data_IF_376890431928
#
_entry.id   IF_376890431928
#
_cell.length_a   1.000
_cell.length_b   1.000
_cell.length_c   1.000
_cell.angle_alpha   90.00
_cell.angle_beta   90.00
_cell.angle_gamma   90.00
#
_symmetry.space_group_name_H-M   'P 1'
#
loop_
_entity.id
_entity.type
_entity.pdbx_description
1 polymer ?
#
# COMPACT_ATOMS: atom_id res chain seq x y z
N UNK A 1 -9.03 -40.90 37.91
CA UNK A 1 -7.81 -40.65 38.40
C UNK A 1 -7.44 -39.82 38.10
N UNK A 2 -7.59 -38.88 37.54
CA UNK A 2 -7.25 -37.42 37.49
C UNK A 2 -7.69 -36.12 38.13
N UNK A 3 -8.50 -36.32 38.42
CA UNK A 3 -9.66 -34.96 39.67
C UNK A 3 -8.50 -35.22 40.76
N UNK A 4 -8.46 -36.23 41.21
CA UNK A 4 -7.79 -35.57 42.69
C UNK A 4 -6.28 -34.91 42.51
N UNK A 5 -5.66 -35.53 41.55
CA UNK A 5 -4.54 -34.54 41.52
C UNK A 5 -4.05 -33.48 41.31
N UNK A 6 -5.75 -32.64 40.74
CA UNK A 6 -5.80 -31.44 40.49
C UNK A 6 -6.11 -30.54 41.85
N UNK A 7 -6.86 -31.41 42.93
CA UNK A 7 -7.22 -30.70 44.02
C UNK A 7 -6.01 -30.47 44.97
N UNK A 8 -4.72 -31.30 44.93
CA UNK A 8 -4.16 -31.75 46.11
C UNK A 8 -2.54 -30.47 45.57
N UNK A 9 -2.77 -30.05 44.07
CA UNK A 9 -1.86 -28.92 43.98
C UNK A 9 -2.28 -28.06 43.82
N UNK A 10 -3.69 -27.53 43.97
CA UNK A 10 -4.19 -26.21 44.31
C UNK A 10 -4.22 -26.24 45.63
N UNK A 11 -4.34 -27.05 46.68
CA UNK A 11 -4.44 -27.08 48.02
C UNK A 11 -3.27 -26.62 48.30
N UNK A 12 -2.09 -27.41 47.96
CA UNK A 12 -0.57 -26.65 47.84
C UNK A 12 -0.24 -25.45 47.65
N UNK A 13 -0.53 -24.80 46.64
CA UNK A 13 -0.69 -23.16 46.44
C UNK A 13 -0.82 -22.53 47.61
N UNK A 14 -2.20 -22.94 47.61
CA UNK A 14 -3.45 -21.43 48.44
C UNK A 14 -2.49 -22.39 49.84
N UNK A 15 -1.93 -23.05 50.37
CA UNK A 15 -0.88 -23.33 52.00
C UNK A 15 0.25 -22.36 51.44
N UNK A 16 1.03 -22.58 50.49
CA UNK A 16 2.14 -21.60 50.43
C UNK A 16 2.05 -20.40 50.23
N UNK A 17 0.60 -19.75 49.58
CA UNK A 17 0.08 -18.46 49.89
C UNK A 17 -0.24 -18.19 51.10
N UNK A 18 -0.84 -18.60 52.32
CA UNK A 18 -1.20 -18.61 53.62
C UNK A 18 0.33 -18.29 54.81
N UNK A 19 1.52 -18.66 53.67
CA UNK A 19 2.67 -18.84 54.76
C UNK A 19 3.18 -17.67 53.89
N UNK A 20 3.03 -16.57 53.41
CA UNK A 20 3.93 -16.07 52.36
C UNK A 20 3.55 -14.24 53.45
N UNK A 21 4.47 -13.81 54.00
CA UNK A 21 4.13 -12.19 54.70
C UNK A 21 3.40 -11.88 54.56
N UNK A 22 2.53 -11.34 54.93
CA UNK A 22 1.76 -9.89 54.83
C UNK A 22 2.43 -8.94 53.63
N UNK A 23 3.54 -8.46 54.28
CA UNK A 23 4.60 -7.88 53.94
C UNK A 23 4.77 -7.80 52.39
N UNK A 24 4.97 -9.27 52.03
CA UNK A 24 5.56 -9.71 50.66
C UNK A 24 4.60 -8.99 49.88
N UNK A 25 2.85 -9.56 50.36
CA UNK A 25 2.13 -9.69 49.48
C UNK A 25 2.10 -8.16 49.07
N UNK A 26 1.75 -7.25 49.49
CA UNK A 26 1.46 -5.56 50.18
C UNK A 26 2.77 -5.13 49.00
N UNK A 27 3.95 -5.30 49.17
CA UNK A 27 5.28 -5.11 48.43
C UNK A 27 5.09 -5.42 47.06
N UNK A 28 4.55 -6.87 46.80
CA UNK A 28 4.24 -7.34 45.61
C UNK A 28 3.49 -6.72 44.76
N UNK A 29 2.12 -5.84 44.90
CA UNK A 29 0.89 -4.99 44.69
C UNK A 29 1.32 -3.82 45.30
N UNK A 30 2.41 -3.24 45.91
CA UNK A 30 2.83 -1.88 44.73
C UNK A 30 3.51 -1.80 43.86
N UNK A 31 4.06 -2.98 43.66
CA UNK A 31 5.38 -2.93 42.03
C UNK A 31 4.89 -3.22 41.27
N UNK A 32 3.81 -4.04 41.09
CA UNK A 32 2.21 -4.46 39.90
C UNK A 32 1.87 -2.86 39.71
N UNK A 33 1.52 -1.82 40.93
CA UNK A 33 0.59 -0.73 40.56
C UNK A 33 1.58 0.15 39.99
N UNK A 34 2.87 0.31 40.35
CA UNK A 34 4.17 0.94 40.07
C UNK A 34 4.45 0.55 38.54
N UNK A 35 4.29 -0.37 37.93
CA UNK A 35 4.58 -1.17 37.04
C UNK A 35 3.42 -0.36 35.50
N UNK A 36 2.40 -0.88 36.34
CA UNK A 36 0.85 -0.37 35.36
C UNK A 36 0.58 1.04 35.58
N UNK A 37 0.90 2.05 36.41
CA UNK A 37 1.64 3.41 36.07
C UNK A 37 2.50 4.22 35.36
N UNK A 38 3.77 3.25 35.26
CA UNK A 38 4.64 3.16 34.46
C UNK A 38 4.27 2.97 32.96
N UNK A 39 3.49 2.42 32.47
CA UNK A 39 3.00 1.39 31.62
C UNK A 39 2.45 2.80 30.58
N UNK A 40 1.01 3.44 31.69
CA UNK A 40 -0.08 4.31 31.61
C UNK A 40 0.63 5.49 30.94
N UNK A 41 1.77 6.33 32.16
CA UNK A 41 2.75 7.20 31.79
C UNK A 41 3.23 6.95 30.31
N UNK A 42 4.27 6.09 30.34
CA UNK A 42 4.64 5.58 28.79
C UNK A 42 4.26 5.71 27.93
N UNK A 43 2.85 5.54 27.89
CA UNK A 43 1.68 5.64 26.69
C UNK A 43 1.09 6.80 26.46
N UNK A 44 1.09 7.48 27.59
CA UNK A 44 0.83 9.02 27.57
C UNK A 44 2.04 10.01 27.06
N UNK A 45 2.88 9.99 27.13
CA UNK A 45 4.09 9.96 26.27
C UNK A 45 4.10 10.18 25.55
N UNK A 46 4.50 8.81 24.69
CA UNK A 46 4.21 8.58 23.17
C UNK A 46 3.10 9.25 22.98
N UNK A 47 1.79 9.08 22.89
CA UNK A 47 0.88 9.98 22.37
C UNK A 47 1.11 11.14 22.34
N UNK A 48 1.52 12.53 23.38
CA UNK A 48 1.80 13.52 23.45
C UNK A 48 3.10 14.03 22.36
N UNK A 49 4.49 12.48 22.57
CA UNK A 49 4.92 13.05 21.38
C UNK A 49 5.00 13.25 19.77
N UNK A 50 4.05 11.94 19.39
CA UNK A 50 3.20 11.88 18.58
C UNK A 50 2.15 12.69 18.18
N UNK A 51 1.74 13.71 18.95
CA UNK A 51 0.61 14.56 18.69
C UNK A 51 1.24 15.82 18.49
N UNK A 52 2.35 16.07 19.12
CA UNK A 52 3.73 17.39 18.91
C UNK A 52 4.09 17.02 17.32
N UNK A 53 4.04 15.77 17.47
CA UNK A 53 5.19 15.87 15.81
C UNK A 53 4.36 16.01 15.22
N UNK A 54 2.95 15.69 15.04
CA UNK A 54 2.06 15.28 13.39
C UNK A 54 1.60 17.04 13.44
N UNK A 55 1.75 17.80 14.55
CA UNK A 55 1.59 19.11 14.81
C UNK A 55 2.44 20.00 13.94
N UNK A 56 3.75 19.90 14.38
CA UNK A 56 5.03 20.22 14.12
C UNK A 56 5.62 19.77 12.31
N UNK A 57 5.40 18.42 12.06
CA UNK A 57 4.97 18.37 10.42
C UNK A 57 3.67 18.51 9.60
N UNK A 58 2.43 18.94 10.33
CA UNK A 58 1.53 19.95 9.70
C UNK A 58 1.51 21.70 9.86
N UNK A 59 2.73 22.29 10.49
CA UNK A 59 2.99 23.48 11.11
C UNK A 59 3.99 24.10 9.45
N UNK A 60 5.42 22.84 9.44
CA UNK A 60 6.45 22.98 8.48
C UNK A 60 5.66 22.54 6.48
N UNK A 61 4.98 21.58 6.68
CA UNK A 61 4.13 21.55 5.34
C UNK A 61 3.32 22.76 5.44
N UNK A 62 2.47 23.29 6.20
CA UNK A 62 1.86 24.88 5.97
C UNK A 62 2.55 26.12 5.47
N UNK A 63 4.07 26.07 6.41
CA UNK A 63 5.01 26.93 6.31
C UNK A 63 5.77 26.77 4.84
N UNK A 64 6.08 26.07 4.08
CA UNK A 64 6.83 25.19 3.04
C UNK A 64 6.04 25.54 1.94
N UNK A 65 4.62 25.81 1.99
CA UNK A 65 3.70 25.62 0.97
C UNK A 65 4.23 27.32 0.13
N UNK A 66 4.60 27.77 0.90
CA UNK A 66 5.22 29.68 -0.10
C UNK A 66 6.59 29.20 -0.35
N UNK A 67 7.34 28.24 -0.22
CA UNK A 67 8.59 27.80 -0.32
C UNK A 67 8.62 27.95 -1.99
N UNK A 68 9.72 27.57 -2.72
CA UNK A 68 9.66 27.09 -4.10
C UNK A 68 9.93 25.58 -4.33
N UNK A 69 8.98 25.29 -4.91
CA UNK A 69 8.55 24.00 -5.09
C UNK A 69 9.77 23.14 -6.06
N UNK A 70 10.30 22.30 -4.89
CA UNK A 70 11.72 20.80 -5.38
C UNK A 70 11.07 19.95 -6.33
N UNK A 71 10.01 19.52 -5.73
CA UNK A 71 9.30 18.10 -6.56
C UNK A 71 7.94 18.08 -6.65
N UNK A 72 7.31 17.75 -7.44
CA UNK A 72 5.98 17.75 -7.92
C UNK A 72 5.76 16.72 -8.42
N UNK A 73 4.48 16.00 -8.96
CA UNK A 73 3.56 14.70 -9.60
C UNK A 73 2.38 15.84 -10.32
N UNK A 74 2.73 16.14 -11.78
CA UNK A 74 1.64 16.97 -12.35
C UNK A 74 1.07 15.63 -13.10
N UNK A 75 0.97 14.33 -13.13
CA UNK A 75 0.16 13.70 -14.07
C UNK A 75 0.59 12.57 -13.53
N UNK A 76 -0.68 11.44 -13.86
CA UNK A 76 -1.08 10.12 -13.14
C UNK A 76 -1.09 9.03 -14.61
N UNK A 77 -0.30 8.34 -15.20
CA UNK A 77 -1.16 7.15 -16.42
C UNK A 77 -1.53 5.94 -15.69
N UNK A 78 -2.45 5.49 -15.87
CA UNK A 78 -3.31 4.46 -15.98
C UNK A 78 -3.54 3.61 -16.79
N UNK A 79 -3.39 2.38 -16.66
CA UNK A 79 -3.84 1.39 -17.32
C UNK A 79 -4.85 0.16 -16.32
N UNK A 80 -6.00 -0.10 -16.56
CA UNK A 80 -6.56 -0.82 -16.09
C UNK A 80 -7.54 -1.40 -17.25
N UNK A 81 -7.13 -2.68 -16.48
CA UNK A 81 -7.67 -4.39 -17.46
C UNK A 81 -8.47 -5.60 -16.72
N UNK A 82 -8.33 -6.61 -16.91
CA UNK A 82 -8.68 -7.72 -16.33
C UNK A 82 -8.29 -8.80 -17.04
N UNK A 83 -7.71 -10.05 -15.88
CA UNK A 83 -7.31 -11.21 -16.23
C UNK A 83 -8.06 -12.39 -15.15
N UNK A 84 -7.67 -13.82 -15.78
CA UNK A 84 -8.85 -14.67 -15.04
C UNK A 84 -7.26 -15.81 -15.09
N UNK A 85 -7.47 -16.86 -14.25
CA UNK A 85 -6.76 -18.26 -14.14
C UNK A 85 -7.63 -19.58 -14.83
N UNK A 86 -7.51 -20.02 -15.15
CA UNK A 86 -8.35 -21.04 -15.55
C UNK A 86 -8.34 -22.70 -15.58
N UNK A 87 -9.22 -23.33 -14.78
CA UNK A 87 -9.51 -24.49 -14.67
C UNK A 87 -9.26 -25.77 -15.61
N UNK A 88 -9.88 -25.07 -17.10
CA UNK A 88 -9.38 -26.28 -18.43
C UNK A 88 -9.81 -25.19 -19.87
N UNK A 89 -8.85 -24.94 -20.24
CA UNK A 89 -8.81 -24.63 -21.89
C UNK A 89 -9.59 -25.22 -22.75
N UNK A 90 -11.09 -26.64 -22.71
CA UNK A 90 -11.16 -27.46 -23.27
C UNK A 90 -12.15 -26.29 -23.78
N UNK A 91 -12.38 -26.42 -25.22
CA UNK A 91 -13.47 -25.54 -26.23
C UNK A 91 -15.18 -25.26 -26.18
N UNK A 92 -15.28 -26.20 -24.88
CA UNK A 92 -16.47 -25.69 -24.77
C UNK A 92 -17.11 -25.42 -23.44
N UNK A 93 -16.23 -24.79 -22.59
CA UNK A 93 -16.83 -24.71 -20.80
C UNK A 93 -15.42 -24.15 -20.44
N UNK A 94 -15.40 -22.60 -20.67
CA UNK A 94 -15.11 -21.79 -19.81
C UNK A 94 -14.52 -21.49 -18.70
N UNK A 95 -14.51 -22.05 -17.45
CA UNK A 95 -14.56 -21.95 -16.32
C UNK A 95 -13.43 -21.19 -15.71
N UNK A 96 -13.28 -20.17 -14.99
CA UNK A 96 -12.59 -19.12 -14.45
C UNK A 96 -11.88 -19.76 -13.14
N UNK A 97 -10.84 -20.15 -12.74
CA UNK A 97 -10.74 -20.70 -11.35
C UNK A 97 -10.79 -19.41 -10.51
N UNK A 98 -9.97 -18.12 -10.90
CA UNK A 98 -9.78 -16.70 -10.21
C UNK A 98 -10.01 -15.81 -11.49
N UNK A 99 -10.70 -14.68 -10.96
CA UNK A 99 -10.92 -13.88 -12.15
C UNK A 99 -10.26 -12.47 -11.35
N UNK A 100 -9.50 -11.47 -11.52
CA UNK A 100 -8.99 -10.87 -11.07
C UNK A 100 -8.61 -8.95 -12.00
N UNK A 101 -8.60 -7.80 -11.32
CA UNK A 101 -8.72 -6.76 -11.80
C UNK A 101 -7.10 -6.33 -11.68
N UNK A 102 -6.40 -5.27 -12.78
CA UNK A 102 -5.49 -5.02 -12.02
C UNK A 102 -5.49 -3.58 -12.80
N UNK A 103 -4.70 -2.60 -12.23
CA UNK A 103 -4.27 -1.22 -12.62
C UNK A 103 -3.08 -0.77 -12.51
N UNK A 104 -2.76 -0.64 -13.56
CA UNK A 104 -0.98 -0.22 -13.52
C UNK A 104 -1.02 1.21 -13.38
N UNK A 105 -0.23 2.33 -12.63
CA UNK A 105 -0.36 3.16 -12.35
C UNK A 105 1.46 4.08 -12.41
N UNK A 106 1.50 5.12 -13.45
CA UNK A 106 3.20 5.46 -13.22
C UNK A 106 2.65 7.14 -13.26
N UNK A 107 3.30 7.12 -12.38
CA UNK A 107 3.62 8.56 -11.05
C UNK A 107 4.50 8.78 -11.79
N UNK A 108 4.62 10.27 -12.44
CA UNK A 108 6.40 11.14 -12.95
C UNK A 108 6.74 12.08 -11.65
N UNK A 109 7.81 11.72 -11.24
CA UNK A 109 8.53 12.80 -10.25
C UNK A 109 8.93 13.92 -11.42
N UNK A 110 8.54 15.12 -10.89
CA UNK A 110 9.18 15.87 -11.81
C UNK A 110 10.42 17.14 -10.97
N UNK A 111 10.53 18.29 -11.41
CA UNK A 111 11.30 19.01 -10.88
C UNK A 111 10.68 20.57 -11.91
N UNK A 112 10.25 21.56 -11.27
CA UNK A 112 10.28 22.82 -12.22
C UNK A 112 11.65 23.48 -12.57
N UNK A 113 12.24 23.47 -12.18
CA UNK A 113 13.94 23.78 -12.20
C UNK A 113 14.07 22.54 -13.25
N UNK A 114 14.83 23.33 -14.73
CA UNK A 114 15.28 22.53 -15.51
C UNK A 114 16.71 22.19 -15.19
N UNK A 115 17.17 22.87 -14.22
CA UNK A 115 18.96 23.00 -13.82
C UNK A 115 18.68 21.70 -12.65
N UNK A 116 19.95 20.52 -13.15
CA UNK A 116 20.28 19.82 -12.02
C UNK A 116 20.85 20.24 -11.02
N UNK A 117 20.40 20.03 -9.91
CA UNK A 117 21.34 20.39 -8.64
C UNK A 117 21.35 19.30 -7.53
N UNK A 118 22.24 19.41 -6.68
CA UNK A 118 22.32 18.73 -5.40
C UNK A 118 21.00 18.84 -4.74
N UNK A 119 19.94 19.96 -4.88
CA UNK A 119 18.57 20.20 -4.07
C UNK A 119 17.60 19.59 -4.99
N UNK A 120 17.60 19.48 -6.59
CA UNK A 120 16.48 18.91 -6.92
C UNK A 120 17.26 17.39 -7.58
N UNK A 121 17.78 16.64 -7.10
CA UNK A 121 18.27 15.53 -7.90
C UNK A 121 17.77 14.27 -6.48
N UNK A 122 17.10 13.36 -7.12
CA UNK A 122 16.97 12.12 -6.29
C UNK A 122 18.35 11.46 -5.38
N UNK A 123 18.25 11.18 -4.62
CA UNK A 123 18.98 10.01 -3.74
C UNK A 123 18.55 9.01 -3.56
N UNK A 124 17.42 9.00 -2.67
CA UNK A 124 16.15 7.90 -2.28
C UNK A 124 14.55 8.06 -2.44
N UNK A 125 13.79 7.29 -2.50
CA UNK A 125 12.33 7.52 -2.47
C UNK A 125 11.86 6.75 -2.19
N UNK A 126 10.71 6.63 -0.86
CA UNK A 126 10.00 5.53 -0.32
C UNK A 126 8.35 5.86 -0.37
N UNK A 127 7.94 4.75 -0.35
CA UNK A 127 6.18 4.51 -0.09
C UNK A 127 5.80 4.24 0.99
N UNK A 128 5.40 5.17 2.30
CA UNK A 128 4.51 4.44 3.25
C UNK A 128 3.12 4.70 3.51
N UNK A 129 2.34 4.21 4.54
CA UNK A 129 1.04 4.40 4.75
C UNK A 129 0.23 4.00 3.82
N UNK A 130 0.01 2.93 3.48
CA UNK A 130 -1.00 2.43 1.96
C UNK A 130 -1.96 2.43 2.63
N UNK A 131 -3.35 2.74 1.97
CA UNK A 131 -4.58 2.55 3.02
C UNK A 131 -5.40 2.80 2.10
N UNK A 132 -6.59 1.80 2.23
CA UNK A 132 -7.35 2.00 1.12
C UNK A 132 -8.57 2.61 2.14
N UNK A 133 -8.86 3.62 1.20
CA UNK A 133 -9.75 4.90 1.81
C UNK A 133 -11.54 4.36 1.39
N UNK A 134 -11.62 3.63 0.00
CA UNK A 134 -12.56 2.93 -0.11
C UNK A 134 -12.31 1.42 -0.53
N UNK A 135 -12.60 0.35 -0.03
CA UNK A 135 -12.50 -0.93 -0.07
C UNK A 135 -13.78 -1.59 -1.12
N UNK A 136 -12.87 -2.54 -2.10
CA UNK A 136 -14.15 -3.01 -2.95
C UNK A 136 -14.90 -3.94 -1.86
N UNK A 137 -16.10 -4.17 -2.38
CA UNK A 137 -17.35 -5.44 -1.90
C UNK A 137 -16.94 -6.83 -2.59
N UNK A 138 -16.05 -6.96 -3.40
CA UNK A 138 -15.86 -7.85 -4.34
C UNK A 138 -14.71 -7.83 -4.37
N UNK A 139 -13.74 -9.22 -4.10
CA UNK A 139 -12.44 -9.34 -3.87
C UNK A 139 -11.38 -9.30 -3.01
N UNK A 140 -10.31 -9.03 -3.59
CA UNK A 140 -9.01 -8.89 -1.99
C UNK A 140 -8.23 -7.80 -2.53
N UNK A 141 -8.12 -6.36 -2.13
CA UNK A 141 -7.39 -5.10 -3.25
C UNK A 141 -5.61 -5.41 -2.12
N UNK A 142 -5.04 -5.52 -3.75
CA UNK A 142 -3.41 -5.68 -2.87
C UNK A 142 -2.95 -4.06 -3.84
N UNK A 143 -1.86 -3.79 -3.68
CA UNK A 143 -0.53 -2.80 -4.20
C UNK A 143 0.53 -3.23 -4.30
N UNK A 144 1.25 -3.40 -5.41
CA UNK A 144 2.65 -3.89 -6.00
C UNK A 144 3.05 -3.28 -6.17
N UNK A 145 4.93 -2.70 -6.30
CA UNK A 145 5.66 -1.83 -7.47
C UNK A 145 5.76 -3.13 -8.65
N UNK A 146 6.09 -2.31 -9.47
CA UNK A 146 6.64 -2.78 -10.81
C UNK A 146 7.27 -2.53 -11.56
N UNK A 147 8.55 -3.25 -12.01
CA UNK A 147 9.46 -2.78 -12.22
C UNK A 147 9.25 -1.71 -13.70
N UNK A 148 9.86 -0.77 -14.18
CA UNK A 148 9.86 -0.27 -15.46
C UNK A 148 10.52 -0.65 -16.46
N UNK A 149 11.64 -1.93 -16.53
CA UNK A 149 12.21 -2.42 -17.40
C UNK A 149 11.19 -3.45 -17.79
N UNK A 150 10.34 -3.97 -17.13
CA UNK A 150 9.62 -4.96 -17.51
C UNK A 150 7.93 -4.87 -17.40
N UNK A 151 7.74 -3.95 -18.41
CA UNK A 151 6.56 -3.94 -18.92
C UNK A 151 5.73 -4.39 -19.55
N UNK A 152 6.34 -5.61 -20.23
CA UNK A 152 5.60 -6.57 -20.94
C UNK A 152 5.85 -7.52 -20.24
N UNK A 153 6.58 -7.92 -18.90
CA UNK A 153 5.85 -8.93 -17.72
C UNK A 153 5.41 -8.59 -17.04
N UNK A 154 4.47 -8.93 -16.39
CA UNK A 154 3.71 -9.24 -15.16
C UNK A 154 4.72 -9.16 -13.89
N UNK A 155 5.90 -8.64 -14.06
CA UNK A 155 7.32 -9.11 -12.43
C UNK A 155 6.92 -7.85 -11.77
N UNK A 156 5.31 -8.12 -10.83
CA UNK A 156 5.09 -7.60 -9.47
C UNK A 156 6.09 -8.20 -8.39
N UNK A 157 6.95 -7.00 -8.01
CA UNK A 157 7.43 -7.69 -6.48
C UNK A 157 6.57 -7.79 -5.45
N UNK A 158 6.96 -8.66 -5.15
CA UNK A 158 5.74 -10.12 -4.89
C UNK A 158 5.33 -9.67 -2.98
N UNK A 159 5.81 -8.19 -2.56
CA UNK A 159 5.57 -7.79 -1.14
C UNK A 159 4.63 -6.41 -1.51
N UNK A 160 3.36 -7.01 -1.05
CA UNK A 160 2.27 -6.30 -0.54
C UNK A 160 2.41 -5.30 0.23
N UNK A 161 2.36 -3.58 -0.33
CA UNK A 161 2.74 -2.64 -0.14
C UNK A 161 1.98 -1.94 1.13
N UNK A 162 0.39 -2.97 1.35
CA UNK A 162 -0.42 -2.42 2.52
C UNK A 162 0.21 -2.70 3.65
N UNK A 163 1.24 -3.45 3.89
CA UNK A 163 1.99 -4.12 4.97
C UNK A 163 3.25 -3.58 5.60
N UNK A 164 3.99 -3.20 3.91
CA UNK A 164 5.26 -2.77 3.96
C UNK A 164 5.50 -1.73 3.57
N UNK A 165 7.06 -1.12 3.57
CA UNK A 165 7.25 0.00 3.40
C UNK A 165 8.24 -0.08 2.04
N UNK A 166 8.05 0.69 0.72
CA UNK A 166 8.52 0.24 -0.35
C UNK A 166 9.81 1.39 -0.28
N UNK A 167 10.93 1.06 -0.71
CA UNK A 167 12.06 1.55 -0.62
C UNK A 167 12.86 1.41 -2.27
N UNK A 168 13.06 3.16 -3.07
CA UNK A 168 13.82 3.01 -4.23
C UNK A 168 15.04 3.17 -3.76
N UNK A 169 16.18 2.71 -4.43
CA UNK A 169 17.47 2.92 -4.37
C UNK A 169 17.49 3.43 -5.79
N UNK A 170 18.19 5.07 -6.14
CA UNK A 170 18.87 6.07 -7.26
C UNK A 170 20.17 5.22 -7.64
N UNK A 171 19.79 4.66 -8.98
CA UNK A 171 20.90 4.14 -9.57
C UNK A 171 21.28 5.06 -10.53
N UNK A 172 22.90 4.54 -10.99
CA UNK A 172 23.08 5.30 -12.36
C UNK A 172 21.88 4.58 -13.27
N UNK A 173 22.30 5.23 -14.78
CA UNK A 173 21.12 4.80 -15.71
C UNK A 173 21.43 2.99 -16.63
N UNK A 174 22.79 2.93 -15.73
CA UNK A 174 22.96 1.91 -16.55
C UNK A 174 23.22 0.67 -15.57
N UNK A 175 23.06 0.97 -14.79
CA UNK A 175 22.67 -0.03 -13.64
C UNK A 175 21.41 -0.44 -12.82
N UNK A 176 20.59 -1.18 -13.69
CA UNK A 176 19.59 -2.22 -13.50
C UNK A 176 19.39 -3.39 -12.41
N UNK A 177 19.01 -2.99 -11.47
CA UNK A 177 19.39 -4.05 -10.32
C UNK A 177 17.41 -4.76 -10.32
N UNK A 178 17.38 -6.14 -10.92
CA UNK A 178 16.28 -6.79 -11.62
C UNK A 178 15.53 -6.96 -9.97
N UNK A 179 16.46 -7.04 -9.08
CA UNK A 179 15.77 -7.82 -7.70
C UNK A 179 15.69 -6.90 -6.57
N UNK A 180 15.50 -5.36 -6.96
CA UNK A 180 15.41 -4.43 -6.15
C UNK A 180 14.49 -3.58 -7.28
N UNK A 181 13.82 -2.94 -5.96
CA UNK A 181 13.34 -1.38 -6.53
C UNK A 181 14.26 -0.50 -6.95
N UNK A 182 14.72 -0.11 -7.81
CA UNK A 182 15.15 1.06 -8.43
C UNK A 182 14.44 1.93 -9.18
N UNK A 183 15.34 3.59 -9.04
CA UNK A 183 14.91 4.68 -10.09
C UNK A 183 16.54 4.97 -10.10
N UNK A 184 15.97 5.67 -11.29
CA UNK A 184 17.18 6.24 -12.05
C UNK A 184 17.33 7.57 -12.10
N UNK A 185 18.65 8.09 -11.57
CA UNK A 185 18.74 9.71 -11.27
C UNK A 185 17.90 10.53 -12.86
N UNK A 186 17.08 10.31 -12.86
CA UNK A 186 16.10 10.87 -13.77
C UNK A 186 14.95 11.30 -13.50
N UNK A 187 14.35 12.68 -13.04
CA UNK A 187 13.46 13.03 -12.36
C UNK A 187 12.02 12.55 -13.49
N UNK A 188 11.85 12.16 -14.45
CA UNK A 188 11.61 12.08 -15.46
C UNK A 188 11.11 10.43 -15.43
N UNK A 189 11.51 9.44 -14.70
CA UNK A 189 11.18 8.02 -14.40
C UNK A 189 10.27 8.23 -13.50
N UNK A 190 8.88 7.49 -14.28
CA UNK A 190 7.73 7.24 -13.41
C UNK A 190 8.14 5.71 -12.23
N UNK A 191 7.28 6.07 -11.31
CA UNK A 191 7.59 5.18 -9.92
C UNK A 191 5.93 4.36 -10.22
N UNK A 192 6.43 3.06 -10.50
CA UNK A 192 5.33 2.07 -11.38
C UNK A 192 4.88 1.58 -10.46
N UNK A 193 2.69 1.62 -10.08
CA UNK A 193 2.66 0.84 -8.84
C UNK A 193 1.33 0.07 -9.49
N UNK A 194 1.23 -1.36 -9.01
CA UNK A 194 0.36 -1.95 -10.23
C UNK A 194 -0.90 -2.30 -8.79
N UNK A 195 -1.88 -1.91 -9.11
CA UNK A 195 -2.99 -1.92 -8.09
C UNK A 195 -3.99 -3.77 -8.33
N UNK A 196 -3.95 -4.94 -7.45
CA UNK A 196 -4.83 -5.74 -8.32
C UNK A 196 -5.73 -6.12 -7.20
N UNK A 197 -6.98 -6.17 -7.71
CA UNK A 197 -8.00 -6.67 -6.72
C UNK A 197 -8.27 -8.55 -7.03
N UNK A 198 -7.68 -9.29 -6.25
CA UNK A 198 -7.50 -10.61 -6.76
C UNK A 198 -8.98 -11.22 -6.31
N UNK A 199 -9.42 -12.52 -6.27
CA UNK A 199 -10.62 -13.54 -6.20
C UNK A 199 -11.80 -12.29 -6.25
N UNK A 200 -11.96 -11.38 -7.11
CA UNK A 200 -13.37 -11.08 -7.73
C UNK A 200 -14.33 -12.45 -7.86
N UNK A 201 -14.22 -13.18 -8.46
CA UNK A 201 -15.07 -14.24 -9.27
C UNK A 201 -14.39 -15.38 -9.03
N UNK A 202 -14.83 -16.42 -8.53
CA UNK A 202 -13.90 -18.11 -8.72
C UNK A 202 -15.02 -19.03 -8.88
N UNK A 203 -14.58 -19.78 -9.30
CA UNK A 203 -14.93 -21.25 -10.02
C UNK A 203 -16.56 -20.65 -10.88
N UNK A 204 -16.41 -20.04 -11.74
CA UNK A 204 -17.75 -19.47 -12.56
C UNK A 204 -17.30 -20.03 -14.02
N UNK A 205 -18.36 -20.39 -14.27
CA UNK A 205 -18.10 -20.89 -15.92
C UNK A 205 -19.05 -19.66 -16.61
N UNK A 206 -18.48 -19.38 -17.70
CA UNK A 206 -19.10 -18.96 -19.29
C UNK A 206 -19.67 -19.76 -19.69
N UNK A 207 -20.84 -19.61 -20.23
CA UNK A 207 -21.96 -20.45 -20.57
C UNK A 207 -22.08 -19.76 -22.14
N UNK A 208 -21.90 -18.45 -22.14
CA UNK A 208 -22.02 -17.82 -23.60
C UNK A 208 -20.48 -18.27 -24.11
N UNK A 209 -20.35 -18.87 -25.19
CA UNK A 209 -19.24 -19.13 -25.56
C UNK A 209 -19.39 -18.62 -27.66
N UNK A 210 -20.19 -17.77 -27.73
CA UNK A 210 -20.46 -17.63 -29.24
C UNK A 210 -19.88 -16.36 -29.88
N UNK A 211 -19.18 -15.38 -28.87
CA UNK A 211 -17.57 -14.38 -29.18
C UNK A 211 -16.87 -15.51 -28.19
N UNK A 212 -15.37 -15.16 -28.82
CA UNK A 212 -14.17 -15.45 -28.06
C UNK A 212 -14.17 -14.52 -27.22
N UNK A 213 -13.32 -15.38 -26.26
CA UNK A 213 -13.04 -14.82 -24.68
C UNK A 213 -11.75 -14.17 -25.23
N UNK A 214 -11.74 -12.86 -24.48
CA UNK A 214 -10.52 -11.74 -24.29
C UNK A 214 -10.47 -11.65 -22.81
N UNK A 215 -8.99 -11.84 -22.41
CA UNK A 215 -8.45 -11.37 -21.40
C UNK A 215 -8.02 -9.68 -21.02
N UNK A 216 -9.60 -9.07 -21.02
CA UNK A 216 -9.61 -7.71 -20.73
C UNK A 216 -10.59 -7.30 -19.81
N UNK A 217 -11.19 -6.36 -19.63
CA UNK A 217 -11.91 -5.91 -18.55
C UNK A 217 -13.28 -6.58 -18.90
N UNK A 218 -13.61 -6.81 -20.22
CA UNK A 218 -15.03 -7.36 -20.72
C UNK A 218 -15.00 -8.63 -19.93
N UNK A 219 -13.86 -9.29 -19.67
CA UNK A 219 -14.51 -10.17 -18.40
C UNK A 219 -15.37 -9.98 -17.35
N UNK A 220 -15.44 -8.88 -17.07
CA UNK A 220 -15.92 -8.57 -16.05
C UNK A 220 -17.51 -8.74 -16.20
N UNK A 221 -18.06 -8.38 -16.89
CA UNK A 221 -19.08 -8.41 -18.05
C UNK A 221 -19.70 -9.52 -17.88
N UNK A 222 -18.75 -10.56 -18.70
CA UNK A 222 -18.83 -11.48 -19.61
C UNK A 222 -19.46 -12.69 -17.48
N UNK A 223 -18.52 -12.06 -16.86
CA UNK A 223 -18.79 -12.95 -15.24
C UNK A 223 -19.64 -12.23 -14.66
N UNK A 224 -20.54 -10.91 -14.96
CA UNK A 224 -21.81 -10.47 -14.14
C UNK A 224 -21.10 -9.93 -12.95
N UNK A 225 -19.78 -9.37 -12.87
CA UNK A 225 -19.72 -8.32 -11.83
C UNK A 225 -19.97 -7.36 -11.92
N UNK A 226 -20.54 -6.42 -11.05
CA UNK A 226 -20.91 -5.05 -11.00
C UNK A 226 -19.55 -4.27 -11.02
N UNK A 227 -19.45 -3.30 -11.58
CA UNK A 227 -18.26 -2.33 -11.37
C UNK A 227 -18.19 -1.19 -9.89
N UNK A 228 -19.27 -1.51 -9.73
CA UNK A 228 -19.25 -0.56 -8.33
C UNK A 228 -18.98 -1.80 -6.94
N UNK A 229 -19.04 -2.74 -7.38
CA UNK A 229 -18.76 -3.57 -6.49
C UNK A 229 -17.06 -3.70 -6.06
N UNK A 230 -16.53 -3.39 -7.25
CA UNK A 230 -15.15 -3.19 -7.61
C UNK A 230 -14.38 -2.18 -7.20
N UNK A 231 -15.07 -0.96 -7.12
CA UNK A 231 -14.48 0.51 -6.98
C UNK A 231 -13.84 0.65 -5.75
N UNK A 232 -12.79 0.94 -6.02
CA UNK A 232 -11.51 1.11 -5.11
C UNK A 232 -11.50 2.76 -5.10
N UNK A 233 -10.70 3.18 -3.59
CA UNK A 233 -9.88 4.38 -3.63
C UNK A 233 -8.91 4.00 -2.16
N UNK A 234 -8.04 4.76 -2.86
CA UNK A 234 -6.73 4.63 -1.74
C UNK A 234 -5.70 6.01 -1.68
N UNK A 235 -5.01 6.03 -0.49
CA UNK A 235 -4.14 6.36 0.06
C UNK A 235 -2.85 6.32 -0.15
N UNK A 236 -1.38 6.76 -0.23
CA UNK A 236 -0.30 6.77 0.38
C UNK A 236 0.96 8.12 0.08
N UNK A 237 1.24 7.53 1.13
CA UNK A 237 2.90 8.41 1.38
C UNK A 237 3.46 8.63 0.10
N UNK A 238 4.23 9.35 -0.43
CA UNK A 238 5.42 9.35 -1.09
C UNK A 238 6.74 10.30 -0.24
N UNK A 239 7.78 9.66 -0.19
CA UNK A 239 8.93 10.52 0.42
C UNK A 239 9.70 10.31 -0.28
N UNK A 240 10.43 11.76 -1.06
CA UNK A 240 11.48 12.00 -1.67
C UNK A 240 12.81 12.19 -0.22
N UNK A 241 14.10 11.75 -0.70
CA UNK A 241 15.47 12.52 -0.26
C UNK A 241 16.60 12.81 -1.03
N UNK A 242 16.79 14.25 -1.10
CA UNK A 242 17.66 14.77 -2.18
C UNK A 242 18.84 14.57 -1.67
N UNK A 243 19.59 14.95 -2.66
CA UNK A 243 21.39 14.46 -2.63
C UNK A 243 21.96 15.37 -1.39
N UNK A 244 21.38 16.47 -1.24
CA UNK A 244 21.44 17.53 0.12
C UNK A 244 20.89 16.55 1.42
N UNK A 245 20.54 15.21 1.45
CA UNK A 245 19.97 15.14 2.51
C UNK A 245 18.88 15.23 3.30
N UNK A 246 17.70 16.41 2.74
CA UNK A 246 16.54 17.40 2.75
C UNK A 246 15.42 15.87 2.81
N UNK A 247 14.72 15.79 3.17
CA UNK A 247 13.55 14.47 3.12
C UNK A 247 12.25 15.70 2.58
N UNK A 248 11.70 15.02 1.23
CA UNK A 248 9.80 15.81 1.46
C UNK A 248 8.80 14.47 1.03
N UNK A 249 7.77 15.18 1.27
CA UNK A 249 6.74 14.69 1.11
C UNK A 249 5.75 14.91 0.98
N UNK A 250 4.60 14.10 0.08
CA UNK A 250 3.35 14.19 -0.19
C UNK A 250 2.78 12.93 -0.47
N UNK A 251 1.14 13.43 0.07
CA UNK A 251 0.16 12.10 0.65
C UNK A 251 -0.65 12.43 -1.33
N UNK A 252 -0.66 11.26 -1.76
CA UNK A 252 -1.10 10.67 -3.15
C UNK A 252 -2.35 9.91 -2.47
N UNK A 253 -3.95 10.67 -3.29
CA UNK A 253 -5.01 10.43 -2.96
C UNK A 253 -5.68 9.77 -4.75
N UNK A 254 -5.76 8.33 -4.63
CA UNK A 254 -6.21 7.91 -6.25
C UNK A 254 -7.67 7.38 -5.87
N UNK A 255 -8.19 7.59 -7.12
CA UNK A 255 -9.64 6.60 -7.34
C UNK A 255 -9.16 5.45 -8.52
N UNK A 256 -9.66 4.23 -8.38
CA UNK A 256 -9.09 3.45 -9.46
C UNK A 256 -10.17 3.65 -10.47
N UNK A 257 -9.24 3.79 -12.37
CA UNK A 257 -10.23 4.19 -13.08
C UNK A 257 -11.25 2.67 -13.75
N UNK A 258 -12.22 2.84 -13.18
CA UNK A 258 -13.01 1.91 -13.84
C UNK A 258 -13.97 2.01 -15.34
N UNK A 259 -14.29 3.62 -15.61
CA UNK A 259 -15.04 4.40 -16.42
C UNK A 259 -13.65 5.32 -16.59
N UNK A 260 -14.10 6.07 -18.02
CA UNK A 260 -13.97 7.15 -18.19
C UNK A 260 -14.73 7.74 -19.34
N UNK A 261 -14.64 9.51 -20.03
CA UNK A 261 -15.32 9.68 -20.27
C UNK A 261 -16.21 9.04 -21.94
N UNK A 262 -14.92 8.72 -22.43
CA UNK A 262 -14.64 7.28 -23.35
C UNK A 262 -14.97 5.71 -23.60
N UNK A 263 -14.86 5.42 -22.40
CA UNK A 263 -14.72 4.10 -22.17
C UNK A 263 -15.24 3.63 -20.74
N UNK A 264 -15.88 2.33 -20.87
CA UNK A 264 -15.94 1.44 -19.26
C UNK A 264 -14.88 0.63 -19.57
N UNK A 265 -14.57 0.12 -18.49
CA UNK A 265 -13.54 -1.12 -18.54
C UNK A 265 -14.38 -2.64 -18.76
N UNK A 266 -15.87 -2.66 -19.15
CA UNK A 266 -16.80 -3.46 -19.32
C UNK A 266 -16.28 -4.06 -21.26
N UNK A 267 -15.87 -2.62 -22.05
CA UNK A 267 -15.74 -2.42 -22.89
C UNK A 267 -14.43 -2.56 -23.42
N UNK A 268 -13.68 -3.26 -22.45
CA UNK A 268 -11.64 -3.69 -22.66
C UNK A 268 -11.08 -2.80 -21.59
N UNK A 269 -9.85 -2.37 -22.46
CA UNK A 269 -9.18 -2.11 -21.36
C UNK A 269 -9.03 -0.32 -21.31
N UNK A 270 -8.53 0.35 -20.23
CA UNK A 270 -8.82 1.66 -20.12
C UNK A 270 -7.11 2.03 -20.06
N UNK A 271 -7.01 3.06 -20.97
CA UNK A 271 -6.00 3.80 -20.58
C UNK A 271 -6.44 5.33 -20.45
N UNK A 272 -5.81 6.00 -19.20
CA UNK A 272 -5.77 7.20 -18.67
C UNK A 272 -4.95 7.91 -18.27
N UNK A 273 -5.07 9.43 -19.02
CA UNK A 273 -3.64 10.64 -18.45
C UNK A 273 -4.73 11.02 -17.50
N UNK A 274 -4.46 11.47 -16.16
CA UNK A 274 -5.36 12.24 -15.26
C UNK A 274 -4.15 13.32 -14.68
N UNK A 275 -4.01 14.81 -15.28
CA UNK A 275 -3.61 15.99 -14.33
C UNK A 275 -3.90 16.10 -13.06
N UNK A 276 -2.96 16.05 -12.20
CA UNK A 276 -2.84 16.33 -10.54
C UNK A 276 -1.94 17.51 -10.77
N UNK A 277 -1.54 17.95 -9.21
CA UNK A 277 -1.20 18.68 -8.63
C UNK A 277 -0.85 18.50 -7.51
N UNK A 278 0.47 16.93 -7.35
CA UNK A 278 0.92 16.76 -5.95
C UNK A 278 1.90 17.62 -5.75
N UNK A 279 2.11 18.21 -4.63
CA UNK A 279 3.28 19.05 -4.35
C UNK A 279 4.00 18.24 -3.44
N UNK A 280 5.51 18.31 -3.53
CA UNK A 280 6.04 17.42 -2.51
C UNK A 280 6.73 19.00 -1.45
N UNK A 281 6.23 18.94 -0.13
CA UNK A 281 6.95 19.95 1.42
C UNK A 281 7.94 18.75 1.99
N UNK A 282 8.95 19.80 2.36
CA UNK A 282 9.90 19.46 3.37
C UNK A 282 8.82 19.02 4.33
N UNK A 283 9.56 17.41 4.66
CA UNK A 283 9.66 16.74 5.72
C UNK A 283 10.51 16.98 7.19
N UNK A 284 12.04 17.00 6.50
CA UNK A 284 12.90 17.16 7.57
C UNK A 284 14.25 18.24 7.20
#
# INVERSE_FOLDING_TARGET
MDKEKGHTKINKFILKLKNINKNIIILSIIVILLFILVLILSNMLFYTYTSKRNFEDGVLAFSNKNDKTIFEIKDITFFSSCDAKNKNASSSNFTIENLYQYTDMALFVTSPSKEKTLENTLKEVYIDNVKFTKSPTLGSPRLYYKNIYNFAKSDIVQNNLIDNRLNFTITSENEANLDSPTLYNNLANPIVLSFVNENIKSDYTITDTSKPITYDGSLLKRCEVLLNSISTSMSFDIYIVNNLNQEFKTTIYIDIPLDSEENSLYDGNITLKKDVNFIFYRYK
#
